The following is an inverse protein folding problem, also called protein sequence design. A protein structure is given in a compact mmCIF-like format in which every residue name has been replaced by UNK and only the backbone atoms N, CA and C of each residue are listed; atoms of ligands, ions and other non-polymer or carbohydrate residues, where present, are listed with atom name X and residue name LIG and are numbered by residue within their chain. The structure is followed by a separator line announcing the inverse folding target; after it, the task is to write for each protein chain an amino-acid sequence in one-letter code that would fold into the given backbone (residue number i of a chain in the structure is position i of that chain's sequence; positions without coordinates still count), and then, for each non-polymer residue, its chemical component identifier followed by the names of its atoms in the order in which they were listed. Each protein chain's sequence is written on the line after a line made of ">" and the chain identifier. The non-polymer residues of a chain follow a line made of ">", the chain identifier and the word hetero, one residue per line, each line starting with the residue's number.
data_IF_281738302701
#
_entry.id   IF_281738302701
#
_cell.length_a   1.000
_cell.length_b   1.000
_cell.length_c   1.000
_cell.angle_alpha   90.00
_cell.angle_beta   90.00
_cell.angle_gamma   90.00
#
_symmetry.space_group_name_H-M   'P 1'
#
loop_
_entity.id
_entity.type
_entity.pdbx_description
1 polymer ?
#
# COMPACT_ATOMS: atom_id res chain seq x y z
N UNK A 1 4.70 4.97 15.44
CA UNK A 1 5.10 4.88 14.70
C UNK A 1 3.82 5.14 13.42
N UNK A 2 4.26 6.16 12.28
CA UNK A 2 3.12 6.73 11.77
C UNK A 2 3.60 5.93 10.24
N UNK A 3 2.78 5.29 9.27
CA UNK A 3 2.62 4.35 8.03
C UNK A 3 1.59 4.83 7.30
N UNK A 4 2.42 5.52 6.06
CA UNK A 4 1.35 6.11 4.96
C UNK A 4 1.59 5.23 3.88
N UNK A 5 0.15 5.13 3.09
CA UNK A 5 -0.13 4.32 2.00
C UNK A 5 -1.09 5.34 0.75
N UNK A 6 -0.60 5.30 -0.63
CA UNK A 6 -1.57 6.15 -1.27
C UNK A 6 -1.92 5.01 -2.43
N UNK A 7 -3.74 5.26 -2.54
CA UNK A 7 -4.10 4.02 -3.61
C UNK A 7 -4.28 5.16 -4.62
N UNK A 8 -4.06 4.72 -5.69
CA UNK A 8 -4.37 5.26 -7.15
C UNK A 8 -5.07 4.48 -7.81
N UNK A 9 -6.38 5.18 -8.67
CA UNK A 9 -7.09 4.54 -9.32
C UNK A 9 -6.61 4.28 -10.92
N UNK A 10 -7.03 2.87 -11.68
CA UNK A 10 -6.44 2.81 -12.64
C UNK A 10 -7.89 3.32 -13.49
N UNK A 11 -7.19 4.06 -14.56
CA UNK A 11 -8.11 4.37 -15.82
C UNK A 11 -8.68 3.30 -16.76
N UNK A 12 -10.13 3.76 -16.13
CA UNK A 12 -11.03 2.49 -17.23
C UNK A 12 -10.84 0.78 -16.62
N UNK A 13 -10.18 0.90 -15.36
CA UNK A 13 -10.70 -0.82 -14.51
C UNK A 13 -10.98 -0.14 -12.91
N UNK A 14 -11.93 -1.14 -12.84
CA UNK A 14 -12.80 -1.06 -11.65
C UNK A 14 -11.67 -1.81 -10.61
N UNK A 15 -10.31 -0.95 -10.60
CA UNK A 15 -8.70 -1.00 -9.77
C UNK A 15 -8.29 0.01 -9.32
N UNK A 16 -7.95 -0.54 -7.75
CA UNK A 16 -6.62 0.25 -7.23
C UNK A 16 -5.39 -0.40 -7.07
N UNK A 17 -4.32 0.47 -7.11
CA UNK A 17 -3.12 -0.08 -6.45
C UNK A 17 -2.75 0.71 -5.50
N UNK A 18 -2.54 0.12 -4.32
CA UNK A 18 -1.79 0.79 -3.07
C UNK A 18 -0.45 0.70 -2.88
N UNK A 19 0.19 2.06 -2.44
CA UNK A 19 1.95 2.27 -2.76
C UNK A 19 2.14 2.90 -1.42
N UNK A 20 3.45 2.32 -0.95
CA UNK A 20 3.74 2.60 0.29
C UNK A 20 5.13 3.80 0.15
N UNK A 21 5.18 4.73 0.51
CA UNK A 21 6.15 5.19 0.62
C UNK A 21 7.86 4.88 0.46
N UNK A 22 8.58 5.42 0.03
CA UNK A 22 9.63 4.92 -0.06
C UNK A 22 10.85 5.34 1.15
N UNK A 23 10.01 6.99 1.92
CA UNK A 23 10.43 7.55 3.08
C UNK A 23 10.51 6.74 4.31
N UNK A 24 9.46 5.50 4.33
CA UNK A 24 9.40 4.59 5.54
C UNK A 24 10.54 4.39 6.38
N UNK A 25 10.56 5.17 7.40
CA UNK A 25 11.60 5.31 8.39
C UNK A 25 11.82 3.81 9.22
N UNK A 26 11.92 2.86 8.85
CA UNK A 26 11.76 2.11 9.60
C UNK A 26 12.11 1.02 9.18
N UNK A 27 13.54 0.22 9.97
CA UNK A 27 14.48 -1.00 8.90
C UNK A 27 13.64 -2.78 9.29
N UNK A 28 12.17 -2.39 9.59
CA UNK A 28 11.39 -3.81 9.74
C UNK A 28 10.26 -3.54 8.13
N UNK A 29 9.67 -2.16 7.96
CA UNK A 29 9.03 -2.13 6.82
C UNK A 29 10.15 -2.33 5.57
N UNK A 30 11.90 -1.73 5.88
CA UNK A 30 12.50 -2.08 4.83
C UNK A 30 12.74 -3.13 3.97
N UNK A 31 12.62 -4.35 5.19
CA UNK A 31 12.81 -5.76 4.82
C UNK A 31 11.77 -6.60 3.79
N UNK A 32 10.85 -5.77 4.17
CA UNK A 32 9.07 -6.36 3.10
C UNK A 32 9.35 -5.50 1.98
N UNK A 33 9.51 -3.81 1.97
CA UNK A 33 9.58 -3.33 0.75
C UNK A 33 10.69 -4.14 -0.03
N UNK A 34 11.70 -4.52 0.57
CA UNK A 34 12.65 -5.62 -0.52
C UNK A 34 12.36 -6.14 -1.33
N UNK A 35 10.84 -6.81 -1.13
CA UNK A 35 9.94 -8.39 -2.00
C UNK A 35 8.72 -7.66 -2.73
N UNK A 36 8.69 -6.13 -2.51
CA UNK A 36 7.65 -5.30 -2.97
C UNK A 36 8.20 -4.84 -4.59
N UNK A 37 7.38 -4.77 -5.67
CA UNK A 37 7.85 -4.05 -6.74
C UNK A 37 8.01 -2.52 -6.53
N UNK A 38 9.18 -2.15 -7.11
CA UNK A 38 9.31 -0.12 -6.84
C UNK A 38 9.25 0.32 -7.50
N UNK A 39 8.47 1.59 -7.62
CA UNK A 39 7.95 2.25 -8.73
C UNK A 39 8.41 3.46 -8.32
N UNK A 40 9.57 3.96 -9.23
CA UNK A 40 9.65 5.79 -8.63
C UNK A 40 8.71 6.58 -8.35
N UNK A 41 7.74 6.77 -9.39
CA UNK A 41 6.95 7.65 -8.88
C UNK A 41 6.33 7.64 -8.20
N UNK A 42 5.45 6.42 -7.40
CA UNK A 42 4.70 6.23 -6.42
C UNK A 42 4.97 5.08 -5.31
N UNK A 43 6.50 4.78 -5.19
CA UNK A 43 6.80 3.87 -4.34
C UNK A 43 6.57 2.55 -4.66
N UNK A 44 6.31 1.68 -3.26
CA UNK A 44 6.76 0.38 -3.23
C UNK A 44 4.98 0.00 -3.23
N UNK A 45 4.94 -0.96 -4.50
CA UNK A 45 3.05 -1.80 -4.30
C UNK A 45 3.16 -2.90 -3.47
N UNK A 46 2.22 -2.52 -2.93
CA UNK A 46 2.03 -3.37 -1.77
C UNK A 46 0.35 -4.37 -1.86
N UNK A 47 -0.36 -4.00 -2.45
CA UNK A 47 -1.56 -4.53 -2.95
C UNK A 47 -2.51 -3.92 -3.66
N UNK A 48 -3.55 -4.38 -4.58
CA UNK A 48 -4.16 -4.01 -5.64
C UNK A 48 -5.51 -4.52 -4.63
N UNK A 49 -6.35 -3.69 -5.33
CA UNK A 49 -8.18 -3.40 -4.86
C UNK A 49 -8.61 -3.81 -5.62
N UNK A 50 -9.44 -4.54 -6.25
CA UNK A 50 -10.99 -4.61 -7.65
C UNK A 50 -12.55 -3.95 -6.71
N UNK A 51 -12.04 -2.42 -6.69
CA UNK A 51 -13.85 -1.98 -6.75
C UNK A 51 -13.91 -0.93 -7.56
N UNK A 52 -14.35 -0.44 -8.26
CA UNK A 52 -14.96 1.02 -8.57
C UNK A 52 -14.53 1.89 -8.01
N UNK A 53 -15.06 2.23 -6.70
CA UNK A 53 -14.74 3.32 -5.34
C UNK A 53 -14.30 2.58 -4.58
N UNK A 54 -12.84 3.27 -3.89
CA UNK A 54 -12.44 2.97 -2.52
C UNK A 54 -12.62 4.08 -1.60
N UNK A 55 -13.75 4.02 -1.02
CA UNK A 55 -13.58 4.95 1.04
C UNK A 55 -12.45 4.97 1.05
N UNK A 56 -12.59 5.48 2.16
CA UNK A 56 -11.51 5.89 3.23
C UNK A 56 -11.38 4.45 4.51
N UNK A 57 -12.30 4.20 5.06
CA UNK A 57 -12.47 3.46 5.50
C UNK A 57 -12.29 1.79 5.13
N UNK A 58 -12.93 1.80 4.13
CA UNK A 58 -12.38 0.63 3.59
C UNK A 58 -10.93 0.53 3.19
N UNK A 59 -10.37 1.37 2.61
CA UNK A 59 -8.85 1.39 2.10
C UNK A 59 -7.86 1.89 3.40
N UNK A 60 -8.62 1.67 4.68
CA UNK A 60 -7.90 1.96 5.92
C UNK A 60 -7.80 0.48 6.44
N UNK A 61 -9.09 -0.14 6.53
CA UNK A 61 -9.20 -1.31 7.23
C UNK A 61 -7.98 -2.56 6.06
N UNK A 62 -8.02 -2.14 5.23
CA UNK A 62 -7.21 -3.28 3.53
C UNK A 62 -5.80 -2.93 4.51
N UNK A 63 -5.66 -2.24 4.48
CA UNK A 63 -4.17 -1.90 4.71
C UNK A 63 -3.94 -1.96 5.68
N UNK A 64 -4.34 -1.87 7.11
CA UNK A 64 -4.27 -2.69 8.25
C UNK A 64 -4.37 -3.91 8.11
N UNK A 65 -4.88 -4.48 7.61
CA UNK A 65 -4.49 -6.23 7.59
C UNK A 65 -3.56 -6.50 6.93
N UNK A 66 -3.34 -5.48 5.64
CA UNK A 66 -2.14 -6.20 5.20
C UNK A 66 -0.85 -5.58 5.90
N UNK A 67 -0.52 -4.95 6.74
CA UNK A 67 0.26 -4.62 7.99
C UNK A 67 0.48 -5.62 8.77
N UNK A 68 -0.66 -6.41 9.22
CA UNK A 68 -0.77 -7.38 10.29
C UNK A 68 -0.14 -8.38 9.51
N UNK A 69 -0.53 -8.87 8.32
CA UNK A 69 -0.23 -10.09 7.86
C UNK A 69 1.46 -9.91 7.57
N UNK A 70 1.63 -9.19 7.54
CA UNK A 70 3.11 -8.63 7.12
C UNK A 70 3.83 -8.30 8.76
N UNK A 71 3.85 -8.62 9.57
CA UNK A 71 4.22 -8.67 11.24
C UNK A 71 4.57 -7.21 11.25
N UNK A 72 3.54 -6.21 11.06
CA UNK A 72 4.65 -4.75 10.96
C UNK A 72 3.69 -3.81 11.88
N UNK A 73 2.84 -4.48 12.07
CA UNK A 73 2.00 -3.96 13.53
C UNK A 73 1.20 -5.64 14.33
#
# INVERSE_FOLDING_TARGET
>A
MYIEAAAYKIQNENKWVVFLDNEQDTTLVKKILDKCDFHEKYGYKIFTVDADDLSYEVGSKLFEEWLKANNII
#
